data_IF_484412865642
#
_entry.id   IF_484412865642
#
_cell.length_a   1.000
_cell.length_b   1.000
_cell.length_c   1.000
_cell.angle_alpha   90.00
_cell.angle_beta   90.00
_cell.angle_gamma   90.00
#
_symmetry.space_group_name_H-M   'P 1'
#
loop_
_entity.id
_entity.type
_entity.pdbx_description
1 polymer ?
#
# COMPACT_ATOMS: atom_id res chain seq x y z
N UNK A 1 -18.49 -20.58 -5.02
CA UNK A 1 -18.48 -20.45 -3.75
C UNK A 1 -16.97 -19.89 -3.68
N UNK A 2 -16.31 -19.07 -3.17
CA UNK A 2 -14.97 -17.99 -2.86
C UNK A 2 -15.40 -18.94 -1.04
N UNK A 3 -14.79 -19.68 -0.70
CA UNK A 3 -14.73 -19.56 1.18
C UNK A 3 -14.09 -18.50 1.54
N UNK A 4 -14.21 -17.41 2.17
CA UNK A 4 -14.29 -16.57 3.29
C UNK A 4 -12.83 -17.53 3.88
N UNK A 5 -11.50 -16.74 3.64
CA UNK A 5 -10.02 -17.06 4.54
C UNK A 5 -10.72 -16.67 6.45
N UNK A 6 -10.41 -17.76 6.50
CA UNK A 6 -10.76 -18.07 8.71
C UNK A 6 -10.10 -16.82 9.23
N UNK A 7 -10.37 -16.16 10.04
CA UNK A 7 -9.95 -15.68 10.86
C UNK A 7 -7.96 -15.60 11.17
N UNK A 8 -7.88 -16.50 11.78
CA UNK A 8 -6.50 -17.09 12.15
C UNK A 8 -5.65 -16.33 10.89
N UNK A 9 -6.02 -17.10 9.40
CA UNK A 9 -4.84 -16.64 7.99
C UNK A 9 -5.17 -15.03 7.59
N UNK A 10 -6.50 -14.20 8.32
CA UNK A 10 -6.25 -13.01 8.23
C UNK A 10 -5.20 -12.58 9.07
N UNK A 11 -4.78 -12.89 10.06
CA UNK A 11 -4.34 -12.37 11.20
C UNK A 11 -2.87 -12.66 10.82
N UNK A 12 -2.49 -13.71 10.39
CA UNK A 12 -1.28 -14.34 9.67
C UNK A 12 -0.66 -13.02 8.55
N UNK A 13 -1.37 -12.83 7.47
CA UNK A 13 -1.47 -11.71 6.65
C UNK A 13 -1.34 -10.44 7.13
N UNK A 14 -2.01 -10.13 7.98
CA UNK A 14 -1.93 -8.44 8.66
C UNK A 14 -0.16 -8.64 9.61
N UNK A 15 -0.41 -9.35 10.78
CA UNK A 15 1.34 -10.14 10.80
C UNK A 15 2.32 -10.18 9.39
N UNK A 16 1.97 -11.00 8.69
CA UNK A 16 3.46 -10.70 7.40
C UNK A 16 3.26 -9.38 6.64
N UNK A 17 2.49 -8.73 6.39
CA UNK A 17 2.30 -7.18 5.64
C UNK A 17 2.79 -6.42 6.50
N UNK A 18 3.00 -6.37 8.06
CA UNK A 18 3.32 -5.39 8.53
C UNK A 18 4.86 -5.60 9.06
N UNK A 19 5.15 -7.03 9.16
CA UNK A 19 6.57 -7.26 9.58
C UNK A 19 7.57 -6.56 8.22
N UNK A 20 6.68 -6.92 7.06
CA UNK A 20 7.51 -6.57 5.57
C UNK A 20 7.29 -4.96 5.93
N UNK A 21 6.34 -4.46 6.01
CA UNK A 21 6.46 -2.87 5.96
C UNK A 21 7.32 -2.48 6.98
N UNK A 22 7.10 -2.44 7.82
CA UNK A 22 8.18 -1.94 9.32
C UNK A 22 9.55 -2.67 9.18
N UNK A 23 9.93 -3.84 8.45
CA UNK A 23 11.28 -3.69 7.46
C UNK A 23 11.87 -2.93 6.60
N UNK A 24 11.09 -2.41 5.52
CA UNK A 24 11.42 -1.39 4.31
C UNK A 24 10.54 -0.21 4.20
N UNK A 25 9.65 -0.25 4.95
CA UNK A 25 9.17 1.39 5.19
C UNK A 25 7.83 1.67 4.18
N UNK A 26 7.57 0.93 3.55
CA UNK A 26 6.23 0.84 2.69
C UNK A 26 6.03 -0.98 2.04
N UNK A 27 5.25 -0.36 2.25
CA UNK A 27 4.69 -2.55 1.17
C UNK A 27 3.43 -3.01 2.14
N UNK A 28 2.82 -2.33 3.05
CA UNK A 28 1.77 -3.03 4.03
C UNK A 28 0.55 -3.23 2.83
N UNK A 29 0.28 -2.00 2.16
CA UNK A 29 -0.60 -2.60 1.56
C UNK A 29 -0.24 -3.14 -0.34
N UNK A 30 0.57 -3.14 -0.69
CA UNK A 30 0.68 -3.99 -1.68
C UNK A 30 0.53 -5.51 -0.87
N UNK A 31 1.74 -5.81 0.12
CA UNK A 31 2.04 -7.29 0.66
C UNK A 31 0.47 -7.86 0.84
N UNK A 32 -0.75 -7.30 1.76
CA UNK A 32 -1.71 -7.25 2.11
C UNK A 32 -2.57 -7.48 1.05
N UNK A 33 -2.77 -7.17 -0.07
CA UNK A 33 -3.52 -7.51 -0.85
C UNK A 33 -3.25 -8.24 -2.10
N UNK A 34 -2.00 -8.52 -2.36
CA UNK A 34 -1.12 -9.59 -2.47
C UNK A 34 -1.58 -11.22 -2.23
N UNK A 35 -1.46 -11.27 -0.57
CA UNK A 35 -1.97 -12.32 0.28
C UNK A 35 -3.39 -12.44 -0.17
N UNK A 36 -4.46 -11.06 0.30
CA UNK A 36 -5.72 -11.47 -0.01
C UNK A 36 -6.35 -12.34 -1.27
N UNK A 37 -5.88 -11.19 -2.17
CA UNK A 37 -6.25 -11.65 -3.26
C UNK A 37 -5.74 -13.08 -3.87
N UNK A 38 -4.79 -13.35 -3.75
CA UNK A 38 -4.54 -14.95 -3.61
C UNK A 38 -5.34 -15.70 -2.92
N UNK A 39 -5.81 -15.19 -1.84
CA UNK A 39 -6.50 -16.51 -1.16
C UNK A 39 -8.25 -16.42 -1.60
N UNK A 40 -8.45 -15.33 -2.49
CA UNK A 40 -9.76 -15.32 -3.42
C UNK A 40 -10.50 -14.28 -3.02
N UNK A 41 -10.03 -13.54 -2.07
CA UNK A 41 -10.49 -12.37 -1.80
C UNK A 41 -11.26 -11.57 -3.42
N UNK A 42 -12.01 -10.92 -3.45
CA UNK A 42 -12.35 -9.85 -4.56
C UNK A 42 -11.34 -8.74 -4.23
N UNK A 43 -11.43 -7.88 -5.36
CA UNK A 43 -10.27 -6.77 -5.47
C UNK A 43 -11.10 -5.59 -4.65
N UNK A 44 -12.24 -5.44 -4.64
CA UNK A 44 -12.78 -4.48 -3.96
C UNK A 44 -12.90 -4.21 -2.72
N UNK A 45 -13.30 -5.46 -2.10
CA UNK A 45 -13.30 -6.13 -0.42
C UNK A 45 -11.73 -6.22 -0.76
N UNK A 46 -10.89 -6.54 -1.15
CA UNK A 46 -9.29 -6.50 -0.45
C UNK A 46 -9.01 -4.98 0.12
N UNK A 47 -9.03 -4.16 -1.31
CA UNK A 47 -9.04 -2.58 -1.53
C UNK A 47 -9.49 -2.07 -0.08
N UNK A 48 -10.87 -1.93 0.08
CA UNK A 48 -12.01 -1.90 1.17
C UNK A 48 -11.06 -2.20 2.50
N UNK A 49 -10.68 -3.20 2.50
CA UNK A 49 -10.53 -3.80 4.04
C UNK A 49 -8.95 -3.54 4.15
N UNK A 50 -8.15 -3.36 3.71
CA UNK A 50 -6.95 -2.83 3.20
C UNK A 50 -6.42 -1.29 3.50
N UNK A 51 -7.30 -0.54 3.18
CA UNK A 51 -7.45 0.66 3.14
C UNK A 51 -7.64 1.08 4.88
N UNK A 52 -9.03 0.40 5.22
CA UNK A 52 -9.54 0.66 5.96
C UNK A 52 -8.44 0.31 7.56
N UNK A 53 -7.50 -0.73 7.42
CA UNK A 53 -6.18 -0.77 8.02
C UNK A 53 -5.55 0.20 8.00
N UNK A 54 -4.91 0.70 6.86
CA UNK A 54 -3.95 1.61 6.67
C UNK A 54 -4.46 3.19 7.16
N UNK A 55 -5.79 3.55 7.57
CA UNK A 55 -6.64 4.69 8.19
C UNK A 55 -5.83 4.47 9.51
N UNK A 56 -5.69 3.42 9.96
CA UNK A 56 -5.61 3.44 11.38
C UNK A 56 -4.00 3.12 12.05
N UNK A 57 -2.95 2.88 10.70
CA UNK A 57 -1.71 2.26 10.52
C UNK A 57 -0.90 3.98 10.36
N UNK A 58 -1.12 4.30 9.23
CA UNK A 58 -1.10 5.72 8.70
C UNK A 58 -1.89 6.61 9.60
N UNK A 59 -2.86 6.51 10.29
CA UNK A 59 -2.88 8.07 11.01
C UNK A 59 -2.00 8.02 12.37
N UNK A 60 -1.99 6.55 13.30
CA UNK A 60 -0.90 6.69 14.19
C UNK A 60 0.23 7.48 13.44
N UNK A 61 0.86 6.88 12.94
CA UNK A 61 2.18 6.78 12.22
C UNK A 61 2.43 8.62 11.51
N UNK A 62 1.36 9.09 10.77
CA UNK A 62 1.00 10.56 10.61
C UNK A 62 1.09 11.27 12.16
N UNK A 63 0.44 11.16 12.91
CA UNK A 63 0.51 11.56 14.57
C UNK A 63 2.05 12.09 14.91
N UNK A 64 2.75 10.72 14.49
CA UNK A 64 3.69 10.16 15.38
C UNK A 64 4.93 11.33 14.95
N UNK A 65 4.89 11.35 13.39
CA UNK A 65 5.97 12.75 12.10
C UNK A 65 5.20 13.72 12.28
N UNK A 66 4.36 13.53 12.44
CA UNK A 66 3.89 15.28 13.12
C UNK A 66 4.98 15.90 14.02
N UNK A 67 4.59 14.88 15.08
CA UNK A 67 5.16 15.04 16.53
C UNK A 67 6.43 15.50 16.42
N UNK A 68 7.20 14.54 15.78
CA UNK A 68 8.62 14.76 14.83
C UNK A 68 8.82 15.86 14.18
N UNK A 69 8.00 16.86 13.63
CA UNK A 69 7.89 17.93 12.74
C UNK A 69 8.62 17.25 11.24
N UNK A 70 8.31 15.83 11.15
CA UNK A 70 9.28 14.95 9.71
C UNK A 70 8.04 14.87 8.39
N UNK A 71 6.63 16.09 8.69
CA UNK A 71 6.70 16.33 7.72
C UNK A 71 6.53 17.89 6.73
N UNK A 72 6.66 17.94 5.36
CA UNK A 72 7.11 18.78 4.53
C UNK A 72 5.46 19.53 3.81
N UNK A 73 5.07 20.70 4.57
CA UNK A 73 3.93 21.05 4.08
C UNK A 73 3.41 21.31 2.73
N UNK A 74 4.45 21.70 2.11
CA UNK A 74 4.40 22.40 0.65
C UNK A 74 4.06 20.73 -0.12
N UNK A 75 5.51 19.73 0.04
CA UNK A 75 4.80 18.77 -1.02
C UNK A 75 3.49 17.66 -0.24
N UNK A 76 3.28 17.62 1.37
CA UNK A 76 1.81 17.49 1.51
C UNK A 76 0.36 18.39 0.41
N UNK A 77 0.06 19.12 0.78
CA UNK A 77 -0.81 19.85 -0.15
C UNK A 77 -0.52 19.56 -1.24
N UNK A 78 0.74 19.71 -2.17
CA UNK A 78 0.73 19.11 -3.49
C UNK A 78 0.36 17.95 -3.69
N UNK A 79 0.41 16.76 -2.82
CA UNK A 79 -0.23 15.73 -3.22
C UNK A 79 -1.10 15.68 -2.67
N UNK A 80 -2.04 16.19 -1.63
CA UNK A 80 -3.19 15.83 -0.90
C UNK A 80 -4.43 15.88 -1.70
N UNK A 81 -4.81 17.07 -3.06
CA UNK A 81 -5.76 16.93 -3.08
C UNK A 81 -5.72 15.91 -4.10
N UNK A 82 -5.04 15.73 -5.46
CA UNK A 82 -4.76 14.89 -6.23
C UNK A 82 -5.15 13.77 -5.82
N UNK A 83 -4.06 13.59 -4.84
CA UNK A 83 -4.16 11.85 -4.49
C UNK A 83 -5.74 11.28 -3.73
N UNK A 84 -6.28 12.34 -2.64
CA UNK A 84 -7.58 11.98 -2.78
C UNK A 84 -8.68 11.89 -3.79
N UNK A 85 -8.65 13.02 -4.93
CA UNK A 85 -9.18 12.67 -5.94
C UNK A 85 -9.32 11.32 -6.96
N UNK A 86 -7.62 10.98 -6.95
CA UNK A 86 -7.14 9.93 -7.89
C UNK A 86 -7.86 8.42 -7.02
N UNK A 87 -7.52 8.58 -6.08
CA UNK A 87 -7.92 7.68 -4.69
C UNK A 87 -9.63 7.07 -4.80
N UNK A 88 -10.29 8.56 -4.91
CA UNK A 88 -12.03 8.14 -4.92
C UNK A 88 -12.11 8.04 -6.50
N UNK A 89 -11.80 8.41 -7.41
CA UNK A 89 -11.55 7.90 -8.59
C UNK A 89 -11.32 6.51 -9.32
N UNK A 90 -10.50 5.89 -8.62
CA UNK A 90 -10.31 4.78 -8.76
C UNK A 90 -10.98 3.56 -8.02
N UNK A 91 -11.51 4.18 -6.53
CA UNK A 91 -12.24 2.92 -5.69
C UNK A 91 -13.49 2.92 -6.64
N UNK A 92 -14.20 4.04 -6.84
CA UNK A 92 -15.23 4.58 -7.61
C UNK A 92 -15.12 3.07 -8.91
N UNK A 93 -14.29 3.31 -9.86
CA UNK A 93 -13.91 2.66 -10.66
C UNK A 93 -14.51 1.17 -10.65
N UNK A 94 -13.44 0.65 -9.23
CA UNK A 94 -13.12 -0.62 -8.73
C UNK A 94 -14.44 -1.30 -8.12
N UNK A 95 -15.32 -0.60 -7.75
CA UNK A 95 -16.27 -0.57 -7.40
C UNK A 95 -17.80 -1.66 -8.25
N UNK A 96 -17.27 -0.70 -9.46
CA UNK A 96 -18.12 -0.81 -10.64
C UNK A 96 -17.99 -1.72 -11.70
N UNK A 97 -16.83 -2.12 -11.23
CA UNK A 97 -16.36 -3.39 -12.20
C UNK A 97 -16.10 -4.76 -11.87
N UNK A 98 -16.81 -5.67 -12.99
CA UNK A 98 -16.41 -7.11 -12.07
C UNK A 98 -15.47 -7.32 -12.13
N UNK A 99 -14.79 -8.31 -10.84
CA UNK A 99 -13.81 -8.79 -10.14
C UNK A 99 -12.89 -9.64 -11.22
N UNK A 100 -13.64 -9.90 -12.21
CA UNK A 100 -12.83 -10.87 -12.85
C UNK A 100 -12.07 -9.87 -13.94
N UNK A 101 -12.77 -8.85 -14.65
CA UNK A 101 -11.93 -7.90 -15.35
C UNK A 101 -11.22 -7.01 -14.53
N UNK A 102 -11.45 -6.85 -13.31
CA UNK A 102 -10.02 -6.08 -12.63
C UNK A 102 -9.44 -7.36 -11.97
N UNK A 103 -9.29 -8.25 -12.04
CA UNK A 103 -7.97 -9.18 -11.13
C UNK A 103 -6.73 -8.84 -12.28
N UNK A 104 -6.82 -9.29 -13.38
CA UNK A 104 -5.66 -9.21 -14.33
C UNK A 104 -4.71 -8.20 -14.30
N UNK A 105 -5.55 -7.14 -13.89
CA UNK A 105 -5.13 -5.38 -14.17
C UNK A 105 -4.35 -5.43 -12.57
N UNK A 106 -5.00 -5.80 -11.48
CA UNK A 106 -4.24 -5.40 -10.50
C UNK A 106 -3.24 -6.43 -9.87
N UNK A 107 -3.10 -7.99 -10.39
CA UNK A 107 -2.06 -8.71 -10.89
C UNK A 107 -0.94 -8.03 -11.59
N UNK A 108 -1.25 -7.40 -12.87
CA UNK A 108 -0.01 -7.01 -13.41
C UNK A 108 -0.15 -5.69 -12.96
N UNK A 109 -0.63 -4.88 -11.93
CA UNK A 109 0.08 -3.64 -11.10
C UNK A 109 1.01 -4.23 -9.87
N UNK A 110 0.54 -4.97 -9.15
CA UNK A 110 1.51 -5.74 -8.53
C UNK A 110 2.68 -6.33 -8.69
N UNK A 111 2.84 -6.72 -10.04
CA UNK A 111 3.50 -6.91 -10.78
C UNK A 111 4.50 -6.03 -10.73
N UNK A 112 4.39 -5.37 -11.47
CA UNK A 112 4.91 -3.79 -12.24
C UNK A 112 5.91 -3.09 -10.90
N UNK A 113 4.96 -3.35 -9.90
CA UNK A 113 4.89 -2.47 -8.15
C UNK A 113 6.13 -2.64 -7.65
N UNK A 114 6.23 -4.66 -7.68
CA UNK A 114 7.23 -5.24 -7.35
C UNK A 114 8.72 -4.87 -8.36
N UNK A 115 8.80 -4.97 -9.72
CA UNK A 115 9.77 -4.66 -10.56
C UNK A 115 10.25 -3.46 -10.03
N UNK A 116 9.39 -2.60 -9.67
CA UNK A 116 10.00 -1.09 -9.33
C UNK A 116 10.78 -1.14 -7.95
N UNK A 117 10.19 -2.05 -7.06
CA UNK A 117 11.00 -2.58 -5.79
C UNK A 117 12.28 -2.90 -5.57
N UNK A 118 12.06 -3.67 -6.29
CA UNK A 118 13.59 -4.63 -7.02
C UNK A 118 14.38 -3.90 -7.83
N UNK A 119 13.99 -2.98 -8.73
CA UNK A 119 14.67 -2.00 -9.72
C UNK A 119 15.22 -1.47 -8.53
N UNK A 120 14.79 -0.70 -7.51
CA UNK A 120 15.82 0.49 -6.52
C UNK A 120 16.93 -0.23 -5.58
N UNK A 121 16.77 -1.54 -5.43
CA UNK A 121 17.88 -2.54 -4.61
C UNK A 121 19.19 -2.41 -5.74
N UNK A 122 19.04 -2.93 -6.98
CA UNK A 122 19.85 -3.04 -7.83
C UNK A 122 20.50 -1.33 -8.58
N UNK A 123 19.67 -0.53 -9.05
CA UNK A 123 19.99 0.97 -9.72
C UNK A 123 20.37 2.09 -8.35
N UNK A 124 21.36 2.73 -8.19
CA UNK A 124 22.30 3.56 -7.65
C UNK A 124 21.70 4.58 -8.71
N UNK A 125 20.33 5.05 -8.09
CA UNK A 125 19.91 6.40 -9.01
C UNK A 125 20.27 7.75 -8.58
N UNK A 126 20.85 8.89 -9.41
CA UNK A 126 20.85 9.98 -9.14
C UNK A 126 20.04 10.92 -8.49
N UNK A 127 19.73 11.54 -7.72
CA UNK A 127 18.61 12.42 -6.82
C UNK A 127 18.25 13.01 -8.03
N UNK A 128 16.95 12.90 -8.74
CA UNK A 128 16.49 14.27 -9.39
C UNK A 128 15.28 14.99 -8.34
N UNK A 129 15.54 16.62 -8.69
CA UNK A 129 14.94 17.98 -8.00
C UNK A 129 13.39 17.45 -7.89
N UNK A 130 12.33 17.30 -6.58
CA UNK A 130 11.22 17.81 -6.96
C UNK A 130 10.79 18.62 -7.19
N UNK A 131 9.98 19.05 -8.54
CA UNK A 131 9.14 20.05 -9.15
C UNK A 131 7.99 19.78 -9.41
N UNK A 132 7.37 20.32 -10.28
CA UNK A 132 5.90 20.40 -10.81
C UNK A 132 5.27 19.53 -10.30
N UNK A 133 5.40 18.24 -10.74
CA UNK A 133 5.10 17.09 -10.62
C UNK A 133 4.12 16.39 -9.36
N UNK A 134 4.13 17.05 -8.45
CA UNK A 134 3.74 16.30 -7.16
C UNK A 134 2.14 16.12 -7.60
N UNK A 135 1.68 16.90 -8.32
CA UNK A 135 0.02 17.09 -8.16
C UNK A 135 -0.06 15.61 -9.31
N UNK A 136 0.33 15.62 -10.11
CA UNK A 136 -0.07 14.14 -11.22
C UNK A 136 0.44 13.16 -10.47
N UNK A 137 1.68 13.39 -9.91
CA UNK A 137 2.22 12.08 -9.05
C UNK A 137 1.08 11.45 -7.63
N UNK A 138 0.22 12.80 -7.06
CA UNK A 138 -0.83 11.93 -6.48
C UNK A 138 -1.71 11.72 -6.83
N UNK A 139 -2.82 12.31 -8.18
CA UNK A 139 -3.99 11.64 -8.52
C UNK A 139 -3.21 10.04 -8.99
N UNK A 140 -2.41 10.03 -9.41
CA UNK A 140 -2.05 8.72 -10.22
C UNK A 140 -2.00 7.74 -9.41
N UNK A 141 -1.14 8.18 -8.01
CA UNK A 141 -1.07 7.29 -7.55
C UNK A 141 -2.24 6.62 -6.22
N UNK A 142 -2.56 7.74 -5.96
CA UNK A 142 -3.83 7.36 -5.37
C UNK A 142 -4.79 6.74 -6.12
N UNK A 143 -5.06 6.59 -7.58
CA UNK A 143 -5.82 6.15 -8.26
C UNK A 143 -5.66 4.70 -8.55
N UNK A 144 -4.04 4.10 -8.76
CA UNK A 144 -3.44 3.31 -8.63
C UNK A 144 -3.51 2.42 -7.25
N UNK A 145 -3.27 3.22 -6.23
CA UNK A 145 -3.30 2.58 -5.12
C UNK A 145 -4.92 2.03 -4.26
N UNK A 146 -5.69 2.85 -4.62
CA UNK A 146 -6.85 2.27 -4.94
C UNK A 146 -7.22 1.32 -5.34
N UNK A 147 -7.24 0.91 -6.69
CA UNK A 147 -7.28 -0.43 -7.57
C UNK A 147 -6.31 -1.57 -7.01
N UNK A 148 -5.13 -1.23 -6.96
CA UNK A 148 -4.06 -2.23 -6.54
C UNK A 148 -4.71 -2.50 -5.03
N UNK A 149 -5.42 -2.25 -4.28
CA UNK A 149 -5.41 -2.10 -2.69
C UNK A 149 -4.55 -1.86 -2.05
N UNK A 150 -3.83 -0.93 -2.47
CA UNK A 150 -1.94 -0.62 -1.46
C UNK A 150 -0.94 -0.21 -2.84
N UNK A 151 0.13 0.39 -2.67
CA UNK A 151 1.12 0.60 -2.93
C UNK A 151 1.75 2.35 -3.39
N UNK A 152 0.97 3.16 -2.32
CA UNK A 152 1.49 4.42 -2.15
C UNK A 152 2.65 4.85 -1.79
N UNK A 153 3.02 3.97 -0.90
CA UNK A 153 4.81 4.49 -0.33
C UNK A 153 5.38 3.50 -1.20
N UNK A 154 5.16 2.68 -2.07
CA UNK A 154 6.46 2.40 -2.93
C UNK A 154 6.01 3.56 -4.37
N UNK A 155 4.94 4.09 -4.70
CA UNK A 155 5.23 4.78 -5.82
C UNK A 155 5.74 6.73 -5.22
N UNK A 156 4.68 6.88 -4.43
CA UNK A 156 5.20 8.21 -3.83
C UNK A 156 6.26 8.60 -2.84
N UNK A 157 6.48 7.82 -1.79
CA UNK A 157 7.67 7.33 -1.05
C UNK A 157 8.93 7.33 -1.44
N UNK A 158 9.10 6.42 -2.18
CA UNK A 158 9.74 5.96 -3.45
C UNK A 158 10.69 7.14 -3.98
N UNK A 159 9.92 7.77 -4.71
CA UNK A 159 9.86 8.82 -6.02
C UNK A 159 10.64 10.20 -5.33
N UNK A 160 9.76 10.80 -3.78
CA UNK A 160 10.02 11.62 -3.29
C UNK A 160 11.69 11.61 -2.81
N UNK A 161 11.87 9.95 -2.27
CA UNK A 161 13.77 9.90 -2.13
C UNK A 161 14.32 9.91 -2.77
N UNK A 162 13.82 9.01 -4.50
CA UNK A 162 14.95 8.92 -5.34
C UNK A 162 14.92 10.95 -5.97
N UNK A 163 14.04 11.68 -5.89
CA UNK A 163 14.49 13.01 -5.93
C UNK A 163 15.20 13.80 -5.25
N UNK A 164 15.31 13.37 -4.22
CA UNK A 164 16.53 14.07 -2.89
C UNK A 164 16.04 14.12 -2.14
N UNK A 165 14.52 14.09 -1.53
CA UNK A 165 13.60 14.48 -0.06
C UNK A 165 14.52 13.55 0.90
N UNK A 166 14.90 14.15 1.78
CA UNK A 166 15.33 13.34 3.34
C UNK A 166 14.50 12.65 3.51
N UNK A 167 14.95 11.10 3.47
CA UNK A 167 13.91 10.09 3.90
C UNK A 167 12.63 10.17 5.15
N UNK A 168 13.16 11.08 5.88
CA UNK A 168 12.33 11.36 7.21
C UNK A 168 11.14 12.10 6.90
N UNK A 169 11.23 12.98 5.81
CA UNK A 169 10.18 14.27 4.85
C UNK A 169 9.22 13.71 4.65
N UNK A 170 10.03 12.28 3.23
CA UNK A 170 9.60 11.50 2.24
C UNK A 170 8.37 10.49 3.05
N UNK A 171 9.07 9.64 3.91
CA UNK A 171 8.25 8.75 4.63
C UNK A 171 6.98 9.55 5.72
N UNK A 172 7.72 10.76 6.24
CA UNK A 172 5.99 11.42 7.23
C UNK A 172 5.61 12.07 6.31
N UNK A 173 5.59 12.63 4.92
CA UNK A 173 4.86 13.35 4.61
C UNK A 173 3.98 12.22 3.71
N UNK A 174 4.27 11.57 2.96
CA UNK A 174 4.07 9.85 2.76
C UNK A 174 2.82 9.69 3.66
N UNK A 175 2.98 9.66 5.04
CA UNK A 175 2.02 8.84 5.58
C UNK A 175 0.86 9.61 6.25
N UNK A 176 1.03 10.60 6.14
CA UNK A 176 0.25 12.00 6.47
C UNK A 176 -0.64 11.85 5.09
N UNK A 177 -0.17 12.18 4.07
CA UNK A 177 -0.94 12.11 2.75
C UNK A 177 -1.92 10.69 2.61
N UNK A 178 -1.60 9.23 2.67
CA UNK A 178 -2.03 8.66 2.09
C UNK A 178 -3.20 8.19 3.66
N UNK A 179 -3.35 8.73 4.87
CA UNK A 179 -3.85 8.55 5.72
C UNK A 179 -5.76 9.23 5.05
N UNK A 180 -5.33 10.25 4.81
CA UNK A 180 -6.57 10.85 3.79
C UNK A 180 -7.23 9.97 2.51
N UNK A 181 -5.82 9.97 1.82
CA UNK A 181 -6.24 9.23 -0.06
C UNK A 181 -6.67 7.67 0.86
N UNK A 182 -6.43 6.91 2.09
CA UNK A 182 -7.10 5.88 2.79
C UNK A 182 -8.75 5.94 3.22
N UNK A 183 -8.17 7.49 3.78
CA UNK A 183 -9.56 7.42 4.25
C UNK A 183 -10.80 7.57 3.17
N UNK A 184 -10.42 8.66 2.47
CA UNK A 184 -11.56 8.47 1.58
C UNK A 184 -11.84 7.56 0.23
N UNK A 185 -10.61 6.41 -0.08
CA UNK A 185 -10.59 5.21 -0.59
C UNK A 185 -11.71 4.12 0.16
N UNK A 186 -11.65 4.02 1.42
CA UNK A 186 -12.35 3.30 2.53
C UNK A 186 -13.92 3.49 2.22
N UNK A 187 -13.98 4.95 2.31
CA UNK A 187 -15.48 5.32 2.60
C UNK A 187 -15.89 5.57 0.98
N UNK A 188 -15.59 5.23 0.00
CA UNK A 188 -15.89 5.29 -1.01
C UNK A 188 -16.57 3.92 -1.10
N UNK A 189 -15.52 2.95 -1.01
CA UNK A 189 -15.98 1.40 -1.31
C UNK A 189 -16.55 1.14 -0.24
N UNK A 190 -16.94 1.85 0.76
CA UNK A 190 -17.81 1.33 2.33
C UNK A 190 -19.09 1.65 1.76
N UNK A 191 -19.16 3.29 1.20
CA UNK A 191 -20.54 3.44 0.34
C UNK A 191 -21.03 2.48 -0.92
N UNK A 192 -20.37 1.97 -1.45
CA UNK A 192 -20.82 1.66 -2.92
C UNK A 192 -20.66 0.22 -3.25
N UNK A 193 -19.75 0.06 -1.97
CA UNK A 193 -20.50 -1.76 -1.75
C UNK A 193 -21.52 -2.16 -0.46
N UNK A 194 -21.99 -1.13 0.05
CA UNK A 194 -22.94 -1.23 1.24
C UNK A 194 -22.50 -2.12 2.47
N UNK A 195 -21.53 -2.45 2.41
CA UNK A 195 -20.78 -3.82 3.49
C UNK A 195 -19.49 -3.40 3.89
N UNK A 196 -19.04 -3.80 5.03
CA UNK A 196 -17.47 -3.68 5.33
C UNK A 196 -17.64 -4.94 6.14
N UNK A 197 -15.98 -5.84 5.87
CA UNK A 197 -15.41 -6.84 6.32
C UNK A 197 -14.68 -6.45 7.41
N UNK A 198 -15.30 -5.85 8.49
CA UNK A 198 -14.79 -5.54 10.14
C UNK A 198 -14.21 -6.82 10.41
N UNK A 199 -14.55 -7.99 10.69
CA UNK A 199 -13.83 -9.04 10.64
C UNK A 199 -12.53 -9.34 10.19
N UNK A 200 -12.58 -8.95 9.08
CA UNK A 200 -10.83 -9.23 8.31
C UNK A 200 -10.05 -7.33 8.61
N UNK A 201 -10.91 -6.46 9.10
CA UNK A 201 -10.22 -5.58 9.15
C UNK A 201 -9.27 -5.44 10.40
N UNK A 202 -10.20 -5.93 11.42
CA UNK A 202 -9.44 -6.21 13.12
C UNK A 202 -8.69 -7.02 12.82
N UNK A 203 -8.99 -8.31 12.46
CA UNK A 203 -8.06 -9.50 12.02
C UNK A 203 -6.72 -8.72 11.48
N UNK A 204 -6.43 -8.00 10.30
CA UNK A 204 -5.10 -7.58 9.78
C UNK A 204 -4.72 -6.28 10.99
N UNK A 205 -5.62 -5.62 11.36
CA UNK A 205 -4.98 -4.92 12.92
C UNK A 205 -3.98 -5.28 14.01
N UNK A 206 -5.03 -6.78 14.25
CA UNK A 206 -4.41 -8.06 15.30
C UNK A 206 -2.95 -8.05 15.15
N UNK A 207 -2.98 -8.99 13.50
CA UNK A 207 -2.11 -9.56 13.10
C UNK A 207 -0.87 -8.16 12.98
N UNK A 208 -1.40 -6.97 12.64
CA UNK A 208 -0.49 -5.54 12.69
C UNK A 208 0.36 -4.98 13.42
N UNK A 209 -0.74 -5.07 14.91
CA UNK A 209 0.00 -4.93 15.86
C UNK A 209 1.31 -5.67 16.94
N UNK A 210 0.81 -6.85 16.59
CA UNK A 210 1.50 -8.37 16.96
C UNK A 210 2.95 -7.92 16.25
N UNK A 211 2.86 -7.98 15.02
CA UNK A 211 4.12 -7.53 14.48
C UNK A 211 5.35 -6.52 14.52
N UNK A 212 4.31 -5.22 14.36
CA UNK A 212 4.95 -3.73 14.41
C UNK A 212 6.49 -3.82 15.64
N UNK A 213 6.27 -4.75 17.09
CA UNK A 213 7.61 -4.69 17.46
C UNK A 213 8.60 -5.70 17.75
N UNK A 214 8.34 -6.71 16.49
CA UNK A 214 9.36 -7.58 15.83
C UNK A 214 9.96 -6.90 14.84
N UNK A 215 8.70 -6.56 13.74
CA UNK A 215 9.51 -5.20 12.29
C UNK A 215 10.62 -4.54 13.29
N UNK A 216 10.36 -3.67 14.42
CA UNK A 216 11.45 -2.77 14.79
C UNK A 216 12.64 -3.69 15.07
N UNK A 217 12.61 -4.62 15.44
CA UNK A 217 13.57 -5.51 16.26
C UNK A 217 14.48 -6.14 15.01
N UNK A 218 13.66 -6.35 13.94
CA UNK A 218 14.29 -6.98 12.58
C UNK A 218 14.92 -5.78 12.02
N UNK A 219 14.33 -4.50 11.87
CA UNK A 219 14.74 -3.60 10.77
C UNK A 219 16.54 -3.16 11.76
N UNK A 220 16.46 -3.22 12.77
CA UNK A 220 17.86 -3.22 13.45
C UNK A 220 19.08 -4.31 13.43
N UNK A 221 18.56 -5.82 12.69
CA UNK A 221 19.29 -6.51 12.25
C UNK A 221 19.47 -6.97 10.60
N UNK A 222 18.41 -6.76 10.43
CA UNK A 222 18.45 -7.18 9.00
C UNK A 222 18.69 -5.91 7.75
N UNK A 223 19.88 -5.88 7.02
CA UNK A 223 20.10 -4.93 6.15
C UNK A 223 19.18 -4.74 5.21
N UNK A 224 18.58 -3.29 5.21
CA UNK A 224 17.35 -2.66 4.17
C UNK A 224 17.22 -3.71 3.11
N UNK A 225 18.28 -3.71 1.70
CA UNK A 225 18.76 -4.52 0.67
C UNK A 225 17.97 -5.60 1.06
N UNK A 226 18.96 -6.45 1.77
CA UNK A 226 17.72 -8.08 2.20
C UNK A 226 16.20 -8.34 2.18
N UNK A 227 15.59 -7.02 3.14
CA UNK A 227 14.21 -7.26 3.42
C UNK A 227 13.22 -6.38 1.80
N UNK A 228 13.86 -5.41 1.40
CA UNK A 228 13.30 -4.90 0.63
C UNK A 228 13.58 -6.09 -0.58
N UNK A 229 14.53 -6.57 -1.12
CA UNK A 229 14.25 -7.66 -1.90
C UNK A 229 13.58 -8.71 -1.38
N UNK A 230 13.53 -9.08 -0.88
CA UNK A 230 12.59 -9.92 -0.27
C UNK A 230 11.47 -10.11 -0.82
N UNK A 231 10.54 -8.67 -0.34
CA UNK A 231 9.30 -8.75 -0.29
C UNK A 231 9.40 -8.17 -1.72
N UNK A 232 10.04 -7.70 -2.41
CA UNK A 232 9.86 -7.15 -3.75
C UNK A 232 9.88 -9.13 -4.78
N UNK A 233 10.81 -9.87 -4.14
CA UNK A 233 10.55 -11.19 -4.69
C UNK A 233 9.14 -12.09 -4.46
N UNK A 234 8.90 -11.75 -3.64
CA UNK A 234 7.31 -12.47 -2.77
C UNK A 234 6.17 -11.73 -3.84
N UNK A 235 6.00 -10.25 -3.75
CA UNK A 235 5.07 -9.94 -3.99
C UNK A 235 5.57 -10.10 -6.25
N UNK A 236 6.74 -10.22 -6.75
CA UNK A 236 6.89 -10.84 -8.14
C UNK A 236 6.05 -12.06 -8.27
N UNK A 237 6.57 -13.01 -7.17
CA UNK A 237 6.14 -14.43 -7.51
C UNK A 237 4.21 -14.42 -7.57
N UNK A 238 3.85 -13.80 -6.29
CA UNK A 238 2.28 -13.89 -6.25
C UNK A 238 1.21 -13.23 -7.47
N UNK A 239 2.42 -11.96 -8.22
CA UNK A 239 1.87 -11.42 -9.28
C UNK A 239 2.05 -11.90 -10.31
N UNK A 240 3.02 -12.62 -10.65
CA UNK A 240 3.22 -13.31 -11.90
C UNK A 240 2.40 -14.47 -11.99
N UNK A 241 2.14 -15.21 -10.72
CA UNK A 241 1.73 -16.24 -10.70
C UNK A 241 0.08 -16.41 -10.46
N UNK A 242 -0.53 -15.25 -10.47
CA UNK A 242 -1.50 -14.47 -10.51
C UNK A 242 -2.37 -14.38 -11.30
N UNK A 243 -1.29 -13.64 -12.19
CA UNK A 243 -1.28 -13.20 -13.54
C UNK A 243 -1.83 -14.11 -14.86
N UNK A 244 -0.94 -15.14 -14.48
CA UNK A 244 -0.53 -16.76 -14.98
C UNK A 244 -1.84 -17.17 -14.98
N UNK A 245 -2.34 -17.40 -13.88
CA UNK A 245 -3.25 -18.09 -13.53
C UNK A 245 -4.92 -17.81 -13.86
N UNK A 246 -4.57 -16.32 -14.38
CA UNK A 246 -6.54 -15.65 -14.41
C UNK A 246 -6.41 -15.34 -16.05
N UNK A 247 -5.13 -15.47 -16.94
CA UNK A 247 -5.14 -15.53 -18.26
C UNK A 247 -5.21 -17.01 -18.66
N UNK A 248 -5.28 -18.02 -17.92
CA UNK A 248 -5.19 -19.60 -18.32
C UNK A 248 -6.77 -19.95 -17.57
#
# INVERSE_FOLDING_TARGET
MTVAPEVPWLIAVGFAAQLIDGCVGMGYGISASAILTTLGVPPAVTSATVHAAEVVTAGVSSASHAWFRNIDRRIFLSLLVPGVIGGVLGATLLAHVPAHTVRPFVWAYLLVTSLIVLSRVILKRTPLRVGAQGPALGAVAGFLDAIGGGGWGTIVTSTMIARGVAPRFAIGTSNAVIFFVALATCLTLWLQLGTMRYDMVLALLIGGAAAAPIAAWVTSHVPQRAATTAVGVVVFVLGATGLFTTLT
#
